data_IF_403605554028
#
_entry.id   IF_403605554028
#
_cell.length_a   1.000
_cell.length_b   1.000
_cell.length_c   1.000
_cell.angle_alpha   90.00
_cell.angle_beta   90.00
_cell.angle_gamma   90.00
#
_symmetry.space_group_name_H-M   'P 1'
#
loop_
_entity.id
_entity.type
_entity.pdbx_description
1 polymer ?
#
# COMPACT_ATOMS: atom_id res chain seq x y z
N UNK A 1 8.84 -12.04 -14.45
CA UNK A 1 7.89 -12.05 -14.47
C UNK A 1 6.49 -11.37 -13.37
N UNK A 2 5.78 -11.02 -13.78
CA UNK A 2 4.79 -10.69 -12.94
C UNK A 2 3.87 -11.34 -12.00
N UNK A 3 4.03 -12.66 -12.74
CA UNK A 3 3.37 -13.88 -11.82
C UNK A 3 4.32 -13.60 -10.56
N UNK A 4 5.53 -13.71 -10.48
CA UNK A 4 6.38 -13.44 -9.20
C UNK A 4 6.36 -12.35 -8.23
N UNK A 5 6.06 -11.46 -8.91
CA UNK A 5 5.36 -10.28 -8.02
C UNK A 5 4.17 -10.70 -7.31
N UNK A 6 3.30 -10.82 -8.03
CA UNK A 6 1.80 -11.21 -7.36
C UNK A 6 2.24 -12.23 -5.99
N UNK A 7 2.53 -13.52 -6.51
CA UNK A 7 3.01 -14.21 -5.53
C UNK A 7 3.96 -13.88 -4.16
N UNK A 8 5.03 -12.64 -4.39
CA UNK A 8 5.63 -11.85 -2.76
C UNK A 8 4.55 -11.14 -2.25
N UNK A 9 3.70 -10.67 -3.33
CA UNK A 9 2.70 -10.01 -2.51
C UNK A 9 1.45 -10.89 -1.36
N UNK A 10 1.00 -11.94 -2.39
CA UNK A 10 0.38 -12.47 -1.78
C UNK A 10 1.14 -13.42 -0.35
N UNK A 11 2.48 -13.53 -0.42
CA UNK A 11 3.14 -14.35 0.30
C UNK A 11 3.39 -13.27 2.09
N UNK A 12 3.56 -11.84 0.98
CA UNK A 12 3.83 -10.98 2.32
C UNK A 12 2.73 -10.76 3.37
N UNK A 13 1.25 -10.91 2.72
CA UNK A 13 0.05 -10.33 3.50
C UNK A 13 -0.40 -11.69 4.22
N UNK A 14 -0.09 -13.09 3.39
CA UNK A 14 -0.72 -13.89 4.41
C UNK A 14 0.37 -14.89 5.53
N UNK A 15 1.52 -13.59 5.61
CA UNK A 15 2.72 -14.38 6.53
C UNK A 15 2.33 -12.53 7.64
N UNK A 16 1.31 -11.70 7.52
CA UNK A 16 1.50 -10.31 8.48
C UNK A 16 0.09 -10.95 9.34
N UNK A 17 0.49 -11.11 10.36
CA UNK A 17 -0.21 -11.88 12.00
C UNK A 17 -1.24 -10.72 12.30
N UNK A 18 -1.62 -9.10 11.85
CA UNK A 18 -2.65 -8.23 11.88
C UNK A 18 -3.65 -7.77 10.87
N UNK A 19 -3.81 -9.12 9.62
CA UNK A 19 -4.47 -8.62 8.54
C UNK A 19 -5.89 -9.78 9.25
N UNK A 20 -6.87 -8.97 9.12
CA UNK A 20 -8.59 -9.96 9.67
C UNK A 20 -8.78 -10.56 8.86
N UNK A 21 -8.92 -9.47 7.69
CA UNK A 21 -9.33 -9.72 5.98
C UNK A 21 -8.94 -9.72 5.13
N UNK A 22 -8.91 -10.07 4.00
CA UNK A 22 -8.60 -9.36 2.58
C UNK A 22 -9.30 -9.67 1.47
N UNK A 23 -9.00 -8.41 0.67
CA UNK A 23 -9.76 -9.08 -1.20
C UNK A 23 -9.07 -8.51 -1.92
N UNK A 24 -8.00 -8.99 -2.88
CA UNK A 24 -6.68 -8.51 -3.84
C UNK A 24 -7.59 -8.90 -4.79
N UNK A 25 -7.38 -8.13 -6.19
CA UNK A 25 -7.23 -8.68 -7.46
C UNK A 25 -6.31 -8.43 -8.33
N UNK A 26 -5.37 -9.53 -8.71
CA UNK A 26 -4.77 -9.70 -9.33
C UNK A 26 -4.63 -9.70 -11.05
N UNK A 27 -4.50 -8.54 -11.91
CA UNK A 27 -4.57 -8.68 -13.28
C UNK A 27 -3.55 -8.82 -14.18
N UNK A 28 -2.81 -9.85 -14.81
CA UNK A 28 -2.26 -10.21 -15.74
C UNK A 28 -2.78 -9.44 -17.65
N UNK A 29 -1.60 -8.56 -17.24
CA UNK A 29 -1.81 -7.72 -19.06
C UNK A 29 -1.10 -8.88 -20.14
N UNK A 30 0.45 -8.49 -19.70
CA UNK A 30 1.36 -9.48 -20.64
C UNK A 30 1.80 -10.60 -19.71
N UNK A 31 3.20 -11.05 -19.65
CA UNK A 31 4.25 -11.58 -19.12
C UNK A 31 4.72 -11.06 -18.08
N UNK A 32 4.91 -9.80 -17.89
CA UNK A 32 6.04 -8.50 -16.97
C UNK A 32 4.82 -7.32 -17.46
N UNK A 33 3.57 -7.45 -17.68
CA UNK A 33 2.95 -5.85 -17.44
C UNK A 33 1.67 -6.56 -16.36
N UNK A 34 1.29 -6.00 -15.41
CA UNK A 34 0.25 -5.90 -14.42
C UNK A 34 -0.41 -5.59 -13.63
N UNK A 35 -1.15 -5.36 -12.56
CA UNK A 35 -2.09 -4.78 -12.01
C UNK A 35 -2.21 -5.57 -10.82
N UNK A 36 -2.55 -5.08 -9.85
CA UNK A 36 -2.66 -5.40 -8.49
C UNK A 36 -3.58 -4.50 -8.00
N UNK A 37 -4.66 -4.36 -6.99
CA UNK A 37 -5.61 -3.87 -6.50
C UNK A 37 -6.31 -4.37 -5.36
N UNK A 38 -6.20 -4.11 -4.04
CA UNK A 38 -7.01 -4.51 -3.49
C UNK A 38 -7.47 -3.60 -1.87
N UNK A 39 -7.72 -4.52 -1.04
CA UNK A 39 -8.31 -3.96 0.42
C UNK A 39 -8.21 -5.14 1.66
N UNK A 40 -6.94 -4.45 2.54
CA UNK A 40 -7.21 -5.58 3.84
C UNK A 40 -7.93 -4.28 4.96
N UNK A 41 -8.05 -5.23 5.60
CA UNK A 41 -8.81 -4.99 6.69
C UNK A 41 -7.89 -5.80 8.12
N UNK A 42 -7.46 -4.92 8.96
CA UNK A 42 -6.31 -5.17 10.21
C UNK A 42 -7.56 -5.49 11.26
N UNK A 43 -7.06 -6.07 12.74
CA UNK A 43 -7.53 -6.82 13.69
C UNK A 43 -8.32 -5.48 14.42
N UNK A 44 -7.58 -4.49 14.05
CA UNK A 44 -8.16 -3.14 14.85
C UNK A 44 -9.18 -2.07 13.95
N UNK A 45 -9.87 -2.85 12.91
CA UNK A 45 -10.64 -2.13 12.46
C UNK A 45 -9.71 -1.10 11.27
N UNK A 46 -8.59 -1.09 11.46
CA UNK A 46 -8.08 0.28 10.37
C UNK A 46 -8.29 -0.95 8.80
N UNK A 47 -7.91 0.09 7.82
CA UNK A 47 -7.74 -0.44 6.69
C UNK A 47 -6.94 0.02 5.63
N UNK A 48 -6.33 -1.05 4.62
CA UNK A 48 -5.59 -0.54 3.31
C UNK A 48 -6.09 -0.65 2.64
N UNK A 49 -6.21 0.33 1.15
CA UNK A 49 -6.63 0.21 -0.03
C UNK A 49 -5.32 1.04 -0.70
N UNK A 50 -5.22 -0.58 -1.42
CA UNK A 50 -3.99 -0.04 -2.51
C UNK A 50 -3.78 -0.51 -3.79
N UNK A 51 -3.21 -0.40 -4.53
CA UNK A 51 -2.82 -0.54 -6.31
C UNK A 51 -1.71 -0.04 -6.66
N UNK A 52 -1.08 -1.04 -7.63
CA UNK A 52 0.49 -1.06 -8.13
C UNK A 52 0.16 -1.27 -9.72
N UNK A 53 0.77 -0.34 -10.49
CA UNK A 53 0.92 -1.23 -11.98
C UNK A 53 2.08 -0.60 -12.17
N UNK A 54 2.35 -2.14 -12.68
CA UNK A 54 3.92 -2.31 -12.98
C UNK A 54 3.75 -2.80 -14.70
N UNK A 55 5.16 -2.39 -15.08
CA UNK A 55 5.17 -2.94 -16.78
C UNK A 55 7.29 -3.25 -16.58
N UNK A 56 7.52 -3.99 -17.31
CA UNK A 56 8.88 -4.43 -17.90
C UNK A 56 9.92 -3.81 -16.40
N UNK A 57 8.99 -4.66 -15.26
CA UNK A 57 10.11 -4.45 -13.92
C UNK A 57 9.86 -2.97 -13.72
N UNK A 58 9.07 -2.03 -13.77
CA UNK A 58 9.31 -1.01 -13.22
C UNK A 58 7.34 -0.66 -12.79
N UNK A 59 7.62 -0.18 -12.04
CA UNK A 59 6.27 0.48 -10.91
C UNK A 59 6.00 1.52 -11.69
N UNK A 60 4.80 1.74 -12.27
CA UNK A 60 4.50 3.17 -13.06
C UNK A 60 3.60 4.08 -12.64
N UNK A 61 2.46 2.94 -11.68
CA UNK A 61 2.34 3.74 -10.57
C UNK A 61 1.65 2.81 -9.27
N UNK A 62 1.38 3.67 -7.99
CA UNK A 62 1.22 3.22 -7.10
C UNK A 62 0.44 4.44 -5.91
N UNK A 63 -0.49 3.81 -5.43
CA UNK A 63 -1.30 4.42 -4.26
C UNK A 63 -1.55 3.63 -2.97
N UNK A 64 -0.94 4.06 -1.88
CA UNK A 64 -1.25 2.99 -0.44
C UNK A 64 -2.12 3.94 0.00
N UNK A 65 -3.17 3.70 0.43
CA UNK A 65 -4.48 4.60 1.24
C UNK A 65 -4.93 3.99 2.65
N UNK A 66 -4.11 4.27 3.75
CA UNK A 66 -4.36 3.61 4.94
C UNK A 66 -5.58 4.73 5.82
N UNK A 67 -6.25 4.22 6.32
CA UNK A 67 -7.35 4.96 6.81
C UNK A 67 -8.18 4.06 8.37
N UNK A 68 -8.50 4.66 9.35
CA UNK A 68 -8.66 4.48 10.99
C UNK A 68 -10.30 3.69 10.26
N UNK A 69 -10.98 2.85 11.48
CA UNK A 69 -12.05 2.19 11.36
C UNK A 69 -13.17 3.02 10.78
N UNK A 70 -13.25 4.10 11.00
CA UNK A 70 -14.21 4.94 11.01
C UNK A 70 -14.06 5.69 9.17
N UNK A 71 -12.76 5.55 8.17
CA UNK A 71 -12.66 5.87 7.13
C UNK A 71 -11.58 6.89 6.65
N UNK A 72 -11.16 7.59 8.69
CA UNK A 72 -10.28 8.63 8.19
C UNK A 72 -8.63 8.46 7.79
N UNK A 73 -8.03 9.30 7.28
CA UNK A 73 -7.19 8.91 6.86
C UNK A 73 -6.28 9.33 7.88
N UNK A 74 -5.26 8.17 7.91
CA UNK A 74 -4.12 8.23 8.58
C UNK A 74 -2.75 8.31 7.95
N UNK A 75 -2.84 7.64 6.47
CA UNK A 75 -1.40 8.19 5.93
C UNK A 75 -1.83 7.46 4.19
N UNK A 76 -1.32 8.58 3.15
CA UNK A 76 -1.38 7.83 1.83
C UNK A 76 -0.29 8.18 1.49
N UNK A 77 0.00 7.18 0.64
CA UNK A 77 1.50 6.93 -0.22
C UNK A 77 1.41 6.86 -2.11
N UNK A 78 1.81 7.71 -2.56
CA UNK A 78 1.48 7.53 -3.64
C UNK A 78 2.64 8.41 -4.60
N UNK A 79 2.44 8.65 -5.86
CA UNK A 79 3.17 8.81 -7.07
C UNK A 79 2.48 9.89 -8.37
N UNK A 80 0.94 10.33 -7.84
CA UNK A 80 0.02 10.87 -8.74
C UNK A 80 0.79 12.35 -9.02
N UNK A 81 1.02 13.01 -10.33
CA UNK A 81 2.03 13.75 -9.95
C UNK A 81 1.26 15.22 -10.36
N UNK A 82 0.12 15.98 -9.03
CA UNK A 82 0.00 16.38 -8.51
C UNK A 82 0.05 17.91 -7.17
N UNK A 83 1.30 17.30 -6.78
CA UNK A 83 2.17 18.13 -5.33
C UNK A 83 3.96 18.44 -5.80
N UNK A 84 3.81 19.72 -5.50
CA UNK A 84 5.46 20.11 -5.72
C UNK A 84 6.17 19.63 -4.62
N UNK A 85 7.00 18.75 -4.46
CA UNK A 85 7.45 18.38 -3.31
C UNK A 85 8.90 18.13 -3.55
N UNK A 86 9.82 17.63 -2.93
CA UNK A 86 11.45 17.60 -3.27
C UNK A 86 11.68 16.16 -3.67
N UNK A 87 10.67 15.07 -3.01
CA UNK A 87 10.70 13.90 -4.18
C UNK A 87 9.96 13.45 -4.72
N UNK A 88 9.22 14.74 -5.93
CA UNK A 88 8.26 14.59 -6.91
C UNK A 88 8.62 13.64 -7.72
N UNK A 89 7.82 12.65 -8.25
CA UNK A 89 6.09 12.84 -7.79
C UNK A 89 5.72 11.98 -6.83
N UNK A 90 6.83 11.39 -5.97
CA UNK A 90 5.98 10.54 -4.78
C UNK A 90 6.70 11.69 -3.91
N UNK A 91 4.89 10.95 -2.89
CA UNK A 91 4.65 12.14 -1.80
C UNK A 91 3.94 11.81 -0.68
N UNK A 92 3.82 11.86 0.21
CA UNK A 92 2.98 11.39 1.93
C UNK A 92 1.75 12.43 1.92
N UNK A 93 0.55 11.73 1.95
CA UNK A 93 -0.64 12.60 2.59
C UNK A 93 -0.30 12.19 4.21
N UNK A 94 -0.49 13.43 5.13
CA UNK A 94 -0.96 12.76 6.13
C UNK A 94 -2.60 13.83 6.67
N UNK A 95 -3.18 13.64 8.15
CA UNK A 95 -4.82 14.67 7.78
C UNK A 95 -3.97 15.99 7.91
N UNK A 96 -3.16 16.51 7.62
CA UNK A 96 -2.87 18.10 7.81
C UNK A 96 -2.26 18.77 6.83
N UNK A 97 -1.61 17.32 6.08
CA UNK A 97 -0.52 18.29 5.07
C UNK A 97 -0.35 16.82 4.10
N UNK A 98 0.73 17.70 2.60
CA UNK A 98 1.15 16.67 1.86
C UNK A 98 2.98 17.04 2.24
N UNK A 99 3.83 16.00 2.32
CA UNK A 99 5.14 15.93 2.36
C UNK A 99 5.87 14.99 1.06
N UNK A 100 7.05 15.67 1.54
CA UNK A 100 8.01 14.96 0.40
C UNK A 100 7.94 13.36 1.59
N UNK A 101 8.48 12.06 0.43
CA UNK A 101 8.70 10.37 0.79
C UNK A 101 9.33 10.23 -0.35
N UNK A 102 10.62 9.48 -0.09
CA UNK A 102 10.59 8.26 -0.99
C UNK A 102 9.75 7.46 -1.66
N UNK A 103 9.84 7.04 -2.64
CA UNK A 103 8.80 5.84 -3.01
C UNK A 103 9.40 4.81 -1.78
N UNK A 104 7.73 4.13 -1.76
CA UNK A 104 7.44 2.96 -0.70
C UNK A 104 6.79 2.04 -1.51
N UNK A 105 7.43 0.73 -1.20
CA UNK A 105 7.09 -0.63 -1.45
C UNK A 105 5.96 -1.26 -0.50
N UNK A 106 4.93 -2.10 -0.75
CA UNK A 106 3.62 -2.62 -0.39
C UNK A 106 4.00 -3.32 1.12
N UNK A 107 5.65 -4.18 0.82
CA UNK A 107 5.76 -4.73 1.77
C UNK A 107 6.35 -3.48 3.38
N UNK A 108 7.24 -2.28 3.08
CA UNK A 108 7.31 -1.41 3.69
C UNK A 108 6.32 -0.84 4.53
N UNK A 109 5.15 -0.87 3.61
CA UNK A 109 3.76 0.14 3.87
C UNK A 109 3.41 -0.97 4.77
N UNK A 110 3.17 -2.30 4.73
CA UNK A 110 2.23 -3.19 5.60
C UNK A 110 3.40 -3.53 6.83
N UNK A 111 4.30 -3.64 6.71
CA UNK A 111 5.51 -3.40 7.89
C UNK A 111 5.27 -2.07 8.94
N UNK A 112 5.08 -1.27 8.62
CA UNK A 112 4.71 -0.19 9.07
C UNK A 112 3.31 -0.19 10.08
N UNK A 113 2.57 -0.79 8.70
CA UNK A 113 0.75 -0.41 9.75
C UNK A 113 0.66 -1.69 10.62
N UNK A 114 1.47 -2.97 10.68
CA UNK A 114 2.00 -3.75 11.36
C UNK A 114 2.44 -3.38 12.98
N UNK A 115 3.86 -2.39 12.66
CA UNK A 115 3.64 -1.62 14.39
C UNK A 115 2.47 -1.04 14.63
N UNK A 116 2.10 -0.23 13.76
CA UNK A 116 0.82 0.30 14.32
C UNK A 116 -0.40 -0.14 14.81
N UNK A 117 -0.62 -1.35 14.68
CA UNK A 117 -1.75 -1.63 14.51
C UNK A 117 -1.49 -2.51 16.15
N UNK A 118 -0.42 -3.20 16.26
CA UNK A 118 0.46 -3.94 17.45
C UNK A 118 0.83 -2.78 18.43
N UNK A 119 1.12 -1.43 18.24
CA UNK A 119 1.39 -0.72 19.10
C UNK A 119 -0.25 0.03 20.06
N UNK A 120 -0.72 0.04 19.12
CA UNK A 120 -2.39 0.71 19.46
C UNK A 120 -3.38 -0.70 20.13
N UNK A 121 -2.85 -2.10 20.06
CA UNK A 121 -3.55 -2.85 20.84
C UNK A 121 -2.48 -3.28 22.28
N UNK A 122 -1.60 -2.93 22.38
CA UNK A 122 -1.44 -3.01 23.49
C UNK A 122 -1.48 -1.73 24.50
N UNK A 123 -1.72 -0.66 23.99
CA UNK A 123 -1.22 0.70 24.79
C UNK A 123 -2.43 0.64 25.57
#
# INVERSE_FOLDING_TARGET
MISDYFQNVEKKISKTSVVAEKAIDFREFDINEGFVMGKILFIDGSALEFLEYLKDDIRLKYRFHYMNEKGALIFRYDNAPHHQVTTFPDHKHTPVDVIASSPQELSTVIDEIERMVSARRWA
#
